data_IF_140678327045
#
_entry.id   IF_140678327045
#
_cell.length_a   1.000
_cell.length_b   1.000
_cell.length_c   1.000
_cell.angle_alpha   90.00
_cell.angle_beta   90.00
_cell.angle_gamma   90.00
#
_symmetry.space_group_name_H-M   'P 1'
#
loop_
_entity.id
_entity.type
_entity.pdbx_description
1 polymer ?
#
# COMPACT_ATOMS: atom_id res chain seq x y z
N UNK A 1 -19.29 -14.28 -42.60
CA UNK A 1 -18.52 -15.13 -42.16
C UNK A 1 -18.53 -14.08 -39.90
N UNK A 2 -19.68 -14.38 -39.60
CA UNK A 2 -19.88 -13.84 -38.67
C UNK A 2 -18.95 -13.55 -37.38
N UNK A 3 -17.79 -12.69 -36.80
CA UNK A 3 -17.16 -13.27 -35.84
C UNK A 3 -17.73 -12.70 -34.21
N UNK A 4 -17.80 -14.31 -34.17
CA UNK A 4 -18.95 -14.18 -32.57
C UNK A 4 -17.68 -12.98 -31.70
N UNK A 5 -18.14 -12.21 -30.98
CA UNK A 5 -17.33 -11.26 -30.21
C UNK A 5 -17.86 -12.41 -29.01
N UNK A 6 -17.00 -12.65 -28.25
CA UNK A 6 -17.02 -13.16 -26.78
C UNK A 6 -17.84 -12.22 -25.69
N UNK A 7 -18.91 -12.20 -24.98
CA UNK A 7 -18.94 -11.43 -23.90
C UNK A 7 -17.55 -11.04 -23.47
N UNK A 8 -17.28 -9.77 -22.91
CA UNK A 8 -16.08 -9.39 -22.19
C UNK A 8 -16.83 -9.36 -20.99
N UNK A 9 -16.34 -10.64 -19.88
CA UNK A 9 -16.64 -10.50 -18.57
C UNK A 9 -16.39 -9.08 -18.25
N UNK A 10 -17.17 -8.12 -16.99
CA UNK A 10 -16.71 -6.72 -16.10
C UNK A 10 -15.28 -7.02 -15.55
N UNK A 11 -14.54 -6.65 -16.14
CA UNK A 11 -13.06 -6.96 -15.57
C UNK A 11 -13.17 -6.28 -14.26
N UNK A 12 -13.45 -6.91 -12.94
CA UNK A 12 -13.40 -6.33 -11.23
C UNK A 12 -12.27 -5.26 -11.01
N UNK A 13 -12.56 -4.48 -10.52
CA UNK A 13 -11.32 -3.76 -10.03
C UNK A 13 -10.22 -5.07 -9.28
N UNK A 14 -9.34 -5.01 -9.20
CA UNK A 14 -8.12 -6.07 -8.06
C UNK A 14 -8.45 -5.12 -6.81
N UNK A 15 -7.94 -6.18 -5.77
CA UNK A 15 -8.72 -5.93 -4.72
C UNK A 15 -7.60 -6.02 -3.09
N UNK A 16 -7.22 -5.21 -2.57
CA UNK A 16 -6.49 -5.28 -1.69
C UNK A 16 -6.77 -5.47 -0.04
N UNK A 17 -7.13 -6.41 0.53
CA UNK A 17 -7.20 -6.35 1.71
C UNK A 17 -6.22 -5.99 2.75
N UNK A 18 -5.98 -5.26 3.70
CA UNK A 18 -5.15 -4.51 4.52
C UNK A 18 -5.64 -5.30 6.00
N UNK A 19 -4.97 -6.02 6.73
CA UNK A 19 -4.70 -5.85 8.04
C UNK A 19 -4.00 -4.78 8.74
N UNK A 20 -4.25 -3.37 9.55
CA UNK A 20 -3.19 -2.90 10.59
C UNK A 20 -3.55 -3.14 11.94
N UNK A 21 -2.41 -2.68 12.77
CA UNK A 21 -2.49 -2.40 14.18
C UNK A 21 -1.52 -1.60 14.32
N UNK A 22 -1.46 -0.89 15.56
CA UNK A 22 -0.76 -0.24 16.42
C UNK A 22 0.36 -0.72 17.52
N UNK A 23 1.69 -0.40 17.17
CA UNK A 23 3.03 -0.69 17.43
C UNK A 23 3.68 0.37 18.35
N UNK A 24 3.16 0.10 19.99
CA UNK A 24 4.06 0.85 21.12
C UNK A 24 5.46 1.03 20.75
N UNK A 25 6.25 1.98 20.65
CA UNK A 25 7.68 2.07 20.85
C UNK A 25 8.34 1.07 21.74
N UNK A 26 7.61 1.00 22.90
CA UNK A 26 8.30 -0.09 23.64
C UNK A 26 8.54 -2.00 23.50
N UNK A 27 7.43 -2.08 22.54
CA UNK A 27 7.56 -3.45 22.08
C UNK A 27 8.28 -3.87 20.53
N UNK A 28 8.78 -2.60 20.38
CA UNK A 28 9.09 -2.48 19.10
C UNK A 28 10.67 -3.26 18.57
N UNK A 29 11.04 -3.47 19.28
CA UNK A 29 12.96 -4.43 19.08
C UNK A 29 11.95 -5.82 19.06
N UNK A 30 11.60 -6.21 20.20
CA UNK A 30 11.55 -8.02 20.02
C UNK A 30 10.09 -7.91 19.09
N UNK A 31 8.90 -6.98 18.90
CA UNK A 31 7.98 -7.53 17.67
C UNK A 31 8.85 -7.74 16.50
N UNK A 32 9.83 -6.85 16.01
CA UNK A 32 10.79 -6.33 14.99
C UNK A 32 11.58 -8.03 14.84
N UNK A 33 12.39 -8.54 15.31
CA UNK A 33 12.66 -9.65 16.09
C UNK A 33 12.28 -11.10 15.82
N UNK A 34 10.72 -11.24 16.39
CA UNK A 34 10.06 -12.04 15.91
C UNK A 34 9.21 -12.15 14.65
N UNK A 35 8.82 -11.11 14.05
CA UNK A 35 8.77 -10.73 12.00
C UNK A 35 9.72 -11.46 11.83
N UNK A 36 11.03 -10.67 11.87
CA UNK A 36 12.54 -10.81 10.86
C UNK A 36 12.57 -12.67 10.70
N UNK A 37 12.35 -13.19 11.69
CA UNK A 37 11.79 -14.63 11.79
C UNK A 37 11.31 -15.55 11.19
N UNK A 38 9.74 -14.70 11.14
CA UNK A 38 8.66 -14.91 9.95
C UNK A 38 9.03 -15.12 8.48
N UNK A 39 9.82 -13.84 8.42
CA UNK A 39 10.15 -13.48 6.98
C UNK A 39 11.13 -14.11 6.29
N UNK A 40 11.12 -14.22 4.71
CA UNK A 40 12.58 -14.70 4.13
C UNK A 40 13.36 -13.39 4.06
N UNK A 41 12.77 -12.18 4.33
CA UNK A 41 13.83 -10.99 3.88
C UNK A 41 12.85 -10.03 4.15
N UNK A 42 13.97 -8.75 4.51
CA UNK A 42 13.42 -7.45 5.57
C UNK A 42 14.09 -6.64 4.69
N UNK A 43 13.26 -5.19 3.98
CA UNK A 43 14.26 -4.25 3.54
C UNK A 43 13.74 -3.07 4.12
N UNK A 44 14.48 -1.42 3.75
CA UNK A 44 14.20 -0.28 4.15
C UNK A 44 12.78 -0.21 3.57
N UNK A 45 11.26 0.44 3.99
CA UNK A 45 10.19 1.16 3.73
C UNK A 45 10.66 2.49 3.63
N UNK A 46 11.03 3.19 2.87
CA UNK A 46 10.40 4.67 2.07
C UNK A 46 9.31 5.14 1.19
N UNK A 47 8.44 5.66 1.84
CA UNK A 47 7.52 5.99 0.40
C UNK A 47 6.72 7.08 0.53
N UNK A 48 6.96 8.42 -0.22
CA UNK A 48 6.25 9.54 -0.31
C UNK A 48 4.79 9.46 -0.81
N UNK A 49 3.48 9.46 -0.33
CA UNK A 49 2.66 9.67 -1.09
C UNK A 49 1.91 11.25 -0.82
N UNK A 50 1.34 11.40 -2.39
CA UNK A 50 0.97 12.56 -2.46
C UNK A 50 -0.89 12.43 -2.48
N UNK A 51 -1.81 12.79 -2.13
CA UNK A 51 -3.22 12.34 -1.98
C UNK A 51 -4.17 13.55 -2.72
N UNK A 52 -4.66 13.09 -3.73
CA UNK A 52 -5.95 14.32 -4.25
C UNK A 52 -7.24 13.44 -3.78
N UNK A 53 -7.88 14.57 -4.03
CA UNK A 53 -9.63 14.14 -4.08
C UNK A 53 -9.56 14.93 -5.22
N UNK A 54 -10.85 14.30 -5.36
CA UNK A 54 -11.67 14.57 -6.62
C UNK A 54 -12.80 15.75 -6.36
N UNK A 55 -12.57 16.85 -7.19
CA UNK A 55 -13.93 17.54 -6.62
C UNK A 55 -14.71 17.96 -7.27
N UNK A 56 -15.53 17.06 -8.32
CA UNK A 56 -16.73 16.50 -8.74
C UNK A 56 -17.12 15.07 -8.67
N UNK A 57 -17.97 14.84 -7.53
CA UNK A 57 -17.58 13.22 -8.02
C UNK A 57 -19.24 12.75 -9.00
N UNK A 58 -18.92 11.94 -9.68
CA UNK A 58 -20.01 11.51 -10.80
C UNK A 58 -21.45 11.39 -9.97
N UNK A 59 -21.04 10.48 -8.71
CA UNK A 59 -22.40 10.14 -7.62
C UNK A 59 -22.02 10.83 -6.56
N UNK A 60 -22.79 11.22 -6.16
CA UNK A 60 -22.91 11.86 -4.54
C UNK A 60 -22.68 11.26 -3.65
N UNK A 61 -21.78 11.70 -3.08
CA UNK A 61 -21.32 10.99 -1.70
C UNK A 61 -19.88 10.15 -1.49
N UNK A 62 -19.92 9.63 -3.32
CA UNK A 62 -18.71 8.80 -3.36
C UNK A 62 -16.99 9.77 -3.71
N UNK A 63 -16.88 9.49 -2.41
CA UNK A 63 -15.21 10.37 -2.17
C UNK A 63 -13.89 8.99 -3.15
N UNK A 64 -13.53 9.69 -3.79
CA UNK A 64 -12.36 9.02 -4.88
C UNK A 64 -10.96 9.75 -4.88
N UNK A 65 -10.11 9.00 -4.24
CA UNK A 65 -8.54 9.33 -3.77
C UNK A 65 -7.96 8.82 -5.25
N UNK A 66 -7.22 9.72 -5.71
CA UNK A 66 -6.27 9.94 -6.34
C UNK A 66 -5.03 9.71 -5.17
N UNK A 67 -3.65 8.44 -5.64
CA UNK A 67 -2.30 8.51 -4.97
C UNK A 67 -1.72 8.52 -5.85
N UNK A 68 -0.23 9.72 -5.26
CA UNK A 68 0.74 9.47 -6.19
C UNK A 68 1.56 9.08 -5.40
N UNK A 69 2.55 8.49 -5.69
CA UNK A 69 3.77 7.34 -4.75
C UNK A 69 5.09 7.35 -5.67
N UNK A 70 5.54 8.17 -4.76
CA UNK A 70 7.05 8.23 -5.10
C UNK A 70 8.06 7.13 -4.32
N UNK A 71 7.95 6.00 -4.68
CA UNK A 71 8.99 4.98 -4.11
C UNK A 71 10.61 5.14 -4.98
N UNK A 72 11.65 5.74 -3.07
CA UNK A 72 13.12 6.15 -3.56
C UNK A 72 14.02 4.55 -3.75
N UNK A 73 14.06 3.98 -5.02
CA UNK A 73 15.11 2.94 -5.29
C UNK A 73 16.49 3.63 -4.66
N UNK A 74 17.04 3.11 -3.58
CA UNK A 74 18.12 3.56 -3.22
C UNK A 74 19.18 2.17 -3.48
N UNK A 75 19.37 1.92 -5.18
CA UNK A 75 20.02 0.92 -5.51
C UNK A 75 21.58 1.76 -5.95
N UNK A 76 22.42 1.00 -4.86
CA UNK A 76 23.72 0.47 -5.93
C UNK A 76 24.22 2.05 -5.14
N UNK A 77 25.28 1.61 -4.64
CA UNK A 77 26.84 2.20 -3.92
C UNK A 77 27.90 3.05 -5.30
N UNK A 78 26.87 3.93 -5.83
CA UNK A 78 28.42 4.63 -6.92
C UNK A 78 28.73 6.34 -6.33
N UNK A 79 29.65 6.22 -6.31
CA UNK A 79 30.25 7.46 -5.42
C UNK A 79 29.10 8.86 -6.19
N UNK A 80 28.87 9.86 -5.37
CA UNK A 80 28.14 10.96 -6.12
C UNK A 80 29.31 11.43 -7.39
N UNK A 81 28.27 11.22 -8.74
CA UNK A 81 29.10 12.20 -9.76
C UNK A 81 27.94 12.99 -10.00
N UNK A 82 28.07 14.78 -9.67
CA UNK A 82 27.06 15.36 -9.37
C UNK A 82 26.14 15.59 -11.28
N UNK A 83 24.91 15.76 -10.65
CA UNK A 83 23.92 16.38 -12.24
C UNK A 83 22.81 15.05 -12.18
N UNK A 84 22.84 13.64 -11.73
CA UNK A 84 21.67 13.05 -11.77
C UNK A 84 20.86 12.73 -10.94
N UNK A 85 19.58 13.51 -11.43
CA UNK A 85 18.33 13.23 -11.19
C UNK A 85 18.16 11.68 -10.85
N UNK A 86 18.23 11.73 -9.41
CA UNK A 86 17.33 10.17 -9.41
C UNK A 86 16.29 10.02 -9.87
N UNK A 87 15.70 9.65 -10.93
CA UNK A 87 14.89 8.77 -11.39
C UNK A 87 13.70 8.11 -10.41
N UNK A 88 13.25 8.55 -9.56
CA UNK A 88 12.50 8.24 -8.31
C UNK A 88 11.47 7.46 -9.17
N UNK A 89 11.57 6.02 -9.33
CA UNK A 89 9.67 5.35 -9.88
C UNK A 89 8.58 6.48 -9.58
N UNK A 90 7.56 6.15 -9.79
CA UNK A 90 6.58 7.34 -9.50
C UNK A 90 5.46 6.28 -10.44
N UNK A 91 4.55 5.87 -9.18
CA UNK A 91 3.00 5.22 -9.70
C UNK A 91 1.97 6.08 -8.67
N UNK A 92 0.97 6.08 -9.81
CA UNK A 92 -0.24 6.57 -9.72
C UNK A 92 -1.29 5.43 -9.52
N UNK A 93 -2.01 5.75 -8.23
CA UNK A 93 -2.85 4.89 -7.73
C UNK A 93 -4.68 5.63 -7.78
N UNK A 94 -5.20 4.99 -7.96
CA UNK A 94 -6.65 4.79 -7.61
C UNK A 94 -7.35 4.13 -6.37
N UNK A 95 -7.58 4.75 -5.83
CA UNK A 95 -8.07 3.81 -4.03
C UNK A 95 -9.43 4.35 -4.62
N UNK A 96 -10.15 3.20 -3.69
CA UNK A 96 -11.54 3.42 -3.50
C UNK A 96 -11.92 3.76 -1.85
N UNK A 97 -12.80 3.81 -1.90
CA UNK A 97 -13.18 3.90 -0.04
C UNK A 97 -13.40 2.75 0.43
N UNK A 98 -13.98 1.77 1.48
CA UNK A 98 -13.48 0.70 1.90
C UNK A 98 -15.03 0.40 1.34
N UNK A 99 -15.16 -1.50 1.18
CA UNK A 99 -16.02 -1.76 0.39
C UNK A 99 -16.62 -3.22 1.45
N UNK A 100 -17.89 -2.38 1.84
CA UNK A 100 -18.46 -2.83 3.15
C UNK A 100 -18.89 -4.22 3.08
N UNK A 101 -19.12 -4.65 1.85
CA UNK A 101 -19.70 -5.84 1.10
C UNK A 101 -18.47 -6.86 1.37
N UNK A 102 -17.12 -6.81 1.67
CA UNK A 102 -16.20 -7.38 2.12
C UNK A 102 -15.25 -7.24 3.30
N UNK A 103 -15.69 -6.17 4.02
CA UNK A 103 -15.70 -5.70 5.53
C UNK A 103 -15.86 -7.06 6.46
N UNK A 104 -15.06 -7.57 6.78
CA UNK A 104 -15.42 -8.20 8.25
C UNK A 104 -14.11 -7.52 9.25
N UNK A 105 -14.64 -7.19 10.72
CA UNK A 105 -15.00 -7.11 11.38
C UNK A 105 -13.10 -5.89 11.80
N UNK A 106 -12.25 -7.19 11.08
CA UNK A 106 -10.66 -6.99 11.54
C UNK A 106 -9.83 -6.47 10.17
N UNK A 107 -10.65 -6.77 9.05
CA UNK A 107 -9.88 -6.30 7.64
C UNK A 107 -10.61 -5.38 6.64
N UNK A 108 -9.44 -4.63 6.61
CA UNK A 108 -9.93 -3.26 5.38
C UNK A 108 -9.69 -4.08 3.77
N UNK A 109 -11.46 -4.21 3.04
CA UNK A 109 -10.44 -3.81 1.77
C UNK A 109 -10.74 -3.20 1.22
N UNK A 110 -10.40 -2.81 -0.08
CA UNK A 110 -10.34 -1.59 -1.00
C UNK A 110 -10.01 -2.16 -2.23
N UNK A 111 -10.69 -1.66 -3.28
CA UNK A 111 -10.31 -1.65 -4.54
C UNK A 111 -9.09 -0.42 -5.51
N UNK A 112 -8.24 -1.21 -5.96
CA UNK A 112 -6.94 -0.37 -5.95
C UNK A 112 -6.87 -0.80 -7.68
N UNK A 113 -6.17 0.44 -8.35
CA UNK A 113 -5.64 0.22 -9.95
C UNK A 113 -4.62 0.98 -9.64
N UNK A 114 -3.79 0.30 -10.27
CA UNK A 114 -2.13 1.33 -9.78
C UNK A 114 -1.88 1.33 -11.12
N UNK A 115 -0.87 2.50 -11.54
CA UNK A 115 -0.28 2.74 -13.08
C UNK A 115 0.98 3.09 -12.58
N UNK A 116 2.19 2.44 -13.55
CA UNK A 116 3.43 2.59 -12.97
C UNK A 116 3.23 3.96 -14.11
N UNK A 117 4.60 5.23 -13.83
CA UNK A 117 4.74 6.18 -14.80
C UNK A 117 5.67 6.27 -14.67
N UNK A 118 6.07 5.59 -16.10
CA UNK A 118 7.06 5.25 -16.76
C UNK A 118 7.42 6.71 -17.87
N UNK A 119 9.08 7.57 -17.19
CA UNK A 119 9.43 8.51 -18.26
C UNK A 119 9.94 9.67 -17.22
N UNK A 120 10.62 10.89 -17.74
CA UNK A 120 10.97 11.67 -17.47
C UNK A 120 10.14 12.32 -17.37
N UNK A 121 8.65 12.53 -16.65
CA UNK A 121 7.75 13.58 -16.58
C UNK A 121 7.87 14.27 -14.88
N UNK A 122 8.01 15.46 -14.88
CA UNK A 122 8.23 16.14 -13.92
C UNK A 122 7.12 15.60 -13.10
N UNK A 123 7.41 16.23 -11.88
CA UNK A 123 6.47 16.21 -11.07
C UNK A 123 5.31 17.20 -11.07
N UNK A 124 5.54 18.51 -11.81
CA UNK A 124 4.64 19.27 -12.88
C UNK A 124 3.67 18.83 -13.11
N UNK A 125 4.37 18.28 -14.41
CA UNK A 125 3.79 17.39 -15.31
C UNK A 125 2.54 16.57 -14.88
N UNK A 126 3.14 15.67 -14.17
CA UNK A 126 1.95 14.49 -13.30
C UNK A 126 0.95 15.26 -12.75
N UNK A 127 0.83 16.76 -11.79
CA UNK A 127 0.40 17.14 -11.25
C UNK A 127 -0.73 18.68 -12.27
N UNK A 128 -0.24 18.51 -13.06
CA UNK A 128 -0.85 18.99 -14.06
C UNK A 128 -2.13 17.97 -14.77
N UNK A 129 -1.56 16.60 -15.20
CA UNK A 129 -2.16 15.59 -15.53
C UNK A 129 -3.32 14.83 -14.70
N UNK A 130 -3.16 15.28 -13.41
CA UNK A 130 -4.32 14.76 -12.08
C UNK A 130 -4.90 16.23 -11.97
N UNK A 131 -4.45 17.50 -12.09
CA UNK A 131 -5.61 18.40 -11.89
C UNK A 131 -6.55 18.21 -13.18
N UNK A 132 -6.26 17.84 -14.36
CA UNK A 132 -7.11 17.71 -15.77
C UNK A 132 -8.14 16.67 -15.58
N UNK A 133 -7.83 15.37 -14.92
CA UNK A 133 -8.53 14.51 -14.13
C UNK A 133 -9.82 14.73 -13.31
N UNK A 134 -9.90 16.40 -12.66
CA UNK A 134 -10.18 16.61 -11.71
C UNK A 134 -10.38 16.55 -10.54
N UNK A 135 -9.13 16.17 -10.29
CA UNK A 135 -8.64 15.72 -8.68
C UNK A 135 -7.67 17.21 -8.16
N UNK A 136 -7.60 17.76 -6.98
CA UNK A 136 -7.48 18.42 -6.40
C UNK A 136 -6.25 17.99 -5.42
N UNK A 137 -5.30 18.51 -5.12
CA UNK A 137 -4.06 18.48 -3.90
C UNK A 137 -5.02 18.10 -2.75
N UNK A 138 -4.72 17.15 -1.41
CA UNK A 138 -5.16 17.51 -0.29
C UNK A 138 -3.58 17.44 0.48
N UNK A 139 -3.21 16.50 0.29
CA UNK A 139 -2.18 16.60 1.65
C UNK A 139 -1.08 15.10 1.13
N UNK A 140 -0.02 15.82 1.54
CA UNK A 140 1.22 14.73 1.34
C UNK A 140 1.93 14.58 2.57
N UNK A 141 2.64 12.85 2.59
CA UNK A 141 3.23 12.43 3.79
C UNK A 141 4.17 11.36 3.41
N UNK A 142 5.07 10.98 4.44
CA UNK A 142 6.07 10.25 4.31
C UNK A 142 6.12 9.27 5.25
N UNK A 143 6.08 7.99 4.91
CA UNK A 143 6.03 6.53 5.80
C UNK A 143 7.30 6.32 5.76
N UNK A 144 8.04 6.03 6.27
CA UNK A 144 9.59 5.34 6.46
C UNK A 144 9.36 3.97 8.12
N UNK A 145 10.15 3.39 7.57
CA UNK A 145 10.31 1.96 8.24
C UNK A 145 11.22 0.68 7.51
N UNK A 146 10.23 -0.59 8.08
CA UNK A 146 10.99 -1.64 7.49
C UNK A 146 10.09 -2.59 6.62
N UNK A 147 10.00 -3.04 6.04
CA UNK A 147 9.11 -4.17 4.84
C UNK A 147 9.74 -5.74 5.09
N UNK A 148 8.75 -6.51 5.52
CA UNK A 148 8.98 -7.65 5.88
C UNK A 148 8.30 -8.94 4.35
N UNK A 149 9.23 -9.35 4.14
CA UNK A 149 8.13 -10.44 3.26
C UNK A 149 7.94 -11.52 3.87
N UNK A 150 6.70 -12.19 4.01
CA UNK A 150 6.66 -13.13 4.85
C UNK A 150 6.29 -14.53 3.86
N UNK A 151 6.09 -15.64 3.99
CA UNK A 151 6.08 -16.48 2.96
C UNK A 151 4.45 -17.06 2.95
N UNK A 152 3.99 -17.40 2.39
CA UNK A 152 2.78 -18.04 2.25
C UNK A 152 3.32 -19.76 2.13
N UNK A 153 2.28 -20.77 2.45
CA UNK A 153 2.15 -21.61 1.56
C UNK A 153 1.87 -21.80 0.58
N UNK A 154 1.64 -20.97 -0.17
CA UNK A 154 1.24 -21.34 -1.56
C UNK A 154 2.45 -19.93 -2.18
N UNK A 155 2.76 -21.19 -3.25
CA UNK A 155 3.93 -20.54 -3.79
C UNK A 155 4.40 -19.50 -4.90
N UNK A 156 3.11 -18.77 -5.25
CA UNK A 156 3.13 -17.51 -6.25
C UNK A 156 2.45 -16.27 -5.75
N UNK A 157 2.70 -16.23 -3.94
CA UNK A 157 2.14 -14.81 -2.98
C UNK A 157 3.09 -14.96 -1.52
N UNK A 158 3.42 -13.34 -1.40
CA UNK A 158 3.89 -13.81 -0.20
C UNK A 158 2.91 -12.40 0.76
N UNK A 159 3.01 -11.86 1.94
CA UNK A 159 2.51 -11.24 2.69
C UNK A 159 3.51 -10.12 2.96
N UNK A 160 3.10 -8.75 2.61
CA UNK A 160 3.85 -7.69 2.83
C UNK A 160 3.52 -7.11 4.27
N UNK A 161 4.40 -6.88 5.44
CA UNK A 161 4.63 -6.70 6.80
C UNK A 161 5.38 -5.54 6.51
N UNK A 162 4.06 -4.38 6.69
CA UNK A 162 5.38 -2.34 7.26
C UNK A 162 5.19 -2.38 8.43
N UNK A 163 6.12 -2.52 9.22
CA UNK A 163 6.65 -1.55 10.18
C UNK A 163 6.92 -0.09 10.17
N UNK A 164 5.92 1.28 9.87
CA UNK A 164 5.98 2.54 9.56
C UNK A 164 5.99 3.30 10.55
N UNK A 165 6.33 4.36 10.35
CA UNK A 165 5.94 5.95 10.98
C UNK A 165 5.67 6.80 9.94
N UNK A 166 4.62 7.67 9.67
CA UNK A 166 4.14 8.68 9.76
C UNK A 166 5.43 10.15 9.88
N UNK A 167 5.47 10.41 8.69
CA UNK A 167 6.05 11.99 8.79
C UNK A 167 5.18 12.93 7.92
N UNK A 168 4.75 13.61 8.61
CA UNK A 168 4.01 15.00 7.89
C UNK A 168 5.02 15.81 7.69
N UNK A 169 4.83 16.41 6.12
CA UNK A 169 5.88 17.37 5.94
C UNK A 169 6.32 18.93 6.57
N UNK A 170 4.86 18.88 7.79
CA UNK A 170 5.37 20.07 8.56
C UNK A 170 6.26 20.02 10.19
N UNK A 171 6.41 18.96 10.50
CA UNK A 171 7.31 18.30 11.48
C UNK A 171 8.46 17.60 11.08
N UNK A 172 9.39 18.65 10.05
CA UNK A 172 10.29 18.19 9.53
C UNK A 172 11.72 18.68 10.66
N UNK A 173 11.52 18.34 11.71
CA UNK A 173 13.23 18.81 12.96
C UNK A 173 13.12 16.59 13.54
N UNK A 174 14.20 16.12 12.86
CA UNK A 174 14.91 15.26 13.47
C UNK A 174 15.03 14.84 14.55
N UNK A 175 14.71 15.34 15.67
CA UNK A 175 15.60 15.77 16.76
C UNK A 175 15.10 15.12 18.32
N UNK A 176 13.60 14.59 18.16
CA UNK A 176 12.60 14.20 19.34
C UNK A 176 12.83 13.13 19.10
N UNK A 177 13.14 12.03 20.07
CA UNK A 177 12.16 10.17 20.05
C UNK A 177 10.67 10.58 20.21
N UNK A 178 10.13 10.71 19.11
CA UNK A 178 8.48 10.86 19.37
C UNK A 178 7.94 9.45 19.66
N UNK A 179 7.27 9.48 20.72
CA UNK A 179 6.90 8.46 21.58
C UNK A 179 5.34 7.97 20.95
N UNK A 180 5.12 8.26 19.53
CA UNK A 180 4.31 7.87 18.83
C UNK A 180 4.36 6.86 18.33
N UNK A 181 3.32 5.59 18.15
CA UNK A 181 3.19 4.30 17.75
C UNK A 181 3.93 4.22 16.63
N UNK A 182 4.06 2.86 15.87
CA UNK A 182 4.59 2.49 14.41
C UNK A 182 3.32 2.09 13.79
N UNK A 183 2.60 2.44 13.04
CA UNK A 183 1.74 1.85 12.29
C UNK A 183 2.46 0.58 11.54
N UNK A 184 1.82 -0.62 12.17
CA UNK A 184 1.65 -1.99 11.46
C UNK A 184 0.82 -2.51 10.20
N UNK A 185 1.14 -2.48 9.16
CA UNK A 185 0.46 -3.22 8.02
C UNK A 185 0.52 -4.77 7.22
N UNK A 186 -0.44 -5.30 7.34
CA UNK A 186 -0.27 -6.33 6.74
C UNK A 186 -0.78 -6.86 5.37
N UNK A 187 -0.56 -7.23 4.24
CA UNK A 187 -1.65 -6.67 3.28
C UNK A 187 -0.57 -7.89 1.99
N UNK A 188 -1.44 -8.43 1.11
CA UNK A 188 -0.36 -8.95 0.03
C UNK A 188 0.39 -8.99 -0.56
N UNK A 189 1.37 -8.85 -1.78
CA UNK A 189 2.42 -8.46 -2.15
C UNK A 189 1.60 -7.58 -3.50
N UNK A 190 0.62 -8.14 -3.62
CA UNK A 190 0.02 -7.46 -4.89
C UNK A 190 -1.47 -7.78 -4.68
N UNK A 191 -2.14 -6.49 -5.56
CA UNK A 191 -3.86 -6.97 -5.38
C UNK A 191 -4.17 -8.32 -5.92
N UNK A 192 -5.51 -8.66 -5.10
CA UNK A 192 -5.52 -10.19 -5.64
C UNK A 192 -7.09 -9.67 -6.21
N UNK A 193 -7.87 -10.85 -7.42
CA UNK A 193 -8.89 -10.86 -7.83
C UNK A 193 -9.59 -11.14 -6.83
N UNK A 194 -11.03 -10.79 -7.30
CA UNK A 194 -12.40 -10.80 -6.45
C UNK A 194 -12.70 -12.41 -6.81
N UNK A 195 -12.66 -12.92 -7.99
CA UNK A 195 -12.75 -13.93 -8.79
C UNK A 195 -11.71 -14.43 -8.66
N UNK A 196 -11.01 -15.52 -7.67
CA UNK A 196 -10.42 -16.72 -7.77
C UNK A 196 -10.40 -17.14 -9.66
N UNK A 197 -8.83 -17.30 -10.11
CA UNK A 197 -8.59 -17.94 -11.22
C UNK A 197 -8.34 -19.59 -10.71
N UNK A 198 -8.42 -19.89 -11.62
CA UNK A 198 -7.78 -21.68 -11.22
C UNK A 198 -6.92 -21.67 -10.99
N UNK A 199 -6.47 -22.13 -9.60
CA UNK A 199 -4.91 -22.28 -8.84
C UNK A 199 -4.36 -21.26 -8.10
N UNK A 200 -5.13 -19.96 -8.32
CA UNK A 200 -4.40 -19.16 -7.19
C UNK A 200 -5.67 -19.18 -6.04
N UNK A 201 -5.49 -18.07 -4.60
CA UNK A 201 -5.75 -18.16 -3.69
C UNK A 201 -7.03 -17.22 -3.73
N UNK A 202 -8.11 -17.94 -3.38
CA UNK A 202 -9.57 -17.07 -3.38
C UNK A 202 -8.90 -15.52 -2.06
N UNK A 203 -10.25 -14.98 -2.29
CA UNK A 203 -10.03 -13.73 -0.88
C UNK A 203 -10.15 -14.31 -0.17
N UNK A 204 -11.01 -15.03 0.71
CA UNK A 204 -11.79 -15.42 1.45
C UNK A 204 -10.32 -16.46 2.56
N UNK A 205 -9.65 -17.28 1.37
CA UNK A 205 -8.77 -18.16 1.64
C UNK A 205 -7.11 -17.61 2.25
N UNK A 206 -6.99 -15.88 1.46
CA UNK A 206 -6.05 -15.51 1.64
C UNK A 206 -5.96 -14.37 3.18
N UNK A 207 -7.75 -14.04 3.54
CA UNK A 207 -8.11 -13.59 4.56
C UNK A 207 -7.86 -14.14 5.68
N UNK A 208 -8.09 -15.46 5.74
CA UNK A 208 -8.25 -16.60 6.29
C UNK A 208 -6.12 -16.55 7.12
N UNK A 209 -5.38 -16.61 5.76
CA UNK A 209 -4.13 -16.93 5.86
C UNK A 209 -3.33 -15.90 6.61
N UNK A 210 -4.07 -14.31 6.30
CA UNK A 210 -3.73 -13.22 6.79
C UNK A 210 -3.67 -13.46 8.31
N UNK A 211 -5.13 -13.78 8.74
CA UNK A 211 -5.28 -13.68 10.01
C UNK A 211 -4.33 -15.01 10.78
N UNK A 212 -3.94 -16.21 10.51
CA UNK A 212 -3.38 -16.92 10.81
C UNK A 212 -1.68 -16.27 11.25
N UNK A 213 -1.08 -15.30 10.24
CA UNK A 213 -0.11 -15.13 10.26
C UNK A 213 -0.25 -13.77 11.38
N UNK A 214 -1.49 -12.86 11.25
CA UNK A 214 -1.42 -11.98 12.34
C UNK A 214 -1.40 -12.33 13.88
N UNK A 215 -1.85 -14.06 14.11
CA UNK A 215 -2.03 -14.85 15.40
C UNK A 215 -0.48 -15.37 15.52
N UNK A 216 0.47 -14.89 15.04
CA UNK A 216 1.40 -15.82 15.35
C UNK A 216 2.46 -14.35 15.69
N UNK A 217 1.81 -13.15 15.63
CA UNK A 217 2.43 -11.94 15.77
C UNK A 217 1.69 -10.96 17.26
N UNK A 218 2.33 -11.67 17.96
CA UNK A 218 1.78 -11.67 19.65
C UNK A 218 2.24 -10.15 20.30
N UNK A 219 1.19 -9.62 20.74
CA UNK A 219 1.64 -8.08 21.62
C UNK A 219 0.59 -6.99 20.25
N UNK A 220 0.09 -7.26 19.43
CA UNK A 220 -0.35 -6.52 18.31
C UNK A 220 -1.73 -6.69 18.28
N UNK A 221 -2.80 -5.58 18.52
CA UNK A 221 -4.54 -5.79 18.27
C UNK A 221 -5.04 -5.16 17.21
N UNK A 222 -4.67 -6.06 16.24
CA UNK A 222 -5.59 -6.11 14.84
C UNK A 222 -6.72 -5.54 13.88
N UNK A 223 -6.77 -4.85 13.60
CA UNK A 223 -8.54 -4.53 13.00
C UNK A 223 -7.78 -3.76 12.26
N UNK A 224 -9.53 -3.32 11.31
CA UNK A 224 -9.63 -3.05 10.18
C UNK A 224 -8.92 -1.27 9.79
N UNK A 225 -8.21 -0.83 10.96
CA UNK A 225 -7.36 0.52 11.14
C UNK A 225 -8.37 1.98 10.88
N UNK A 226 -9.50 1.36 11.75
CA UNK A 226 -10.60 2.54 11.82
C UNK A 226 -10.36 3.00 13.04
N UNK A 227 -9.69 4.35 13.33
CA UNK A 227 -9.04 4.87 14.28
C UNK A 227 -10.14 6.11 14.83
#
# INVERSE_FOLDING_TARGET
MSASSAPQQPTQPPLLPTLSALLPLASLASTTSTISLLSIHSEPYTHHDVVYLNTQPVLPGQHRFLRLRASGSKGGSKPPSSSSSSSSALSLAYLSARLREYEDDDVSVKAIVEVDLAGQSGKDDVQDFVKTLGFVYSHEYTRSGILFHIPLPHPTLTLHLTISRLALPLNSSPSTPSSEPYLVQLQPSRPISGVAARGELGMTELVDLMRATADRIDGLEWGSGVL
#
